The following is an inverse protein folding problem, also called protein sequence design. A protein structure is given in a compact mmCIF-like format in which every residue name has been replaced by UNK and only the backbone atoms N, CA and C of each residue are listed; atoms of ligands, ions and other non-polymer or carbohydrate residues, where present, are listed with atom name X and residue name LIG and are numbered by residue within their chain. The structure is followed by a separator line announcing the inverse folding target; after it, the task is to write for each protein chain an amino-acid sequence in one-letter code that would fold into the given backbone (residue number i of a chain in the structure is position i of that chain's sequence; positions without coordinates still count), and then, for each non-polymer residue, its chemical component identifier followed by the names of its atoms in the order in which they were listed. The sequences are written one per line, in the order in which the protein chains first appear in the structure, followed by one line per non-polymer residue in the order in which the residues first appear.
data_IF_478449567807
#
_entry.id   IF_478449567807
#
_cell.length_a   1.000
_cell.length_b   1.000
_cell.length_c   1.000
_cell.angle_alpha   90.00
_cell.angle_beta   90.00
_cell.angle_gamma   90.00
#
_symmetry.space_group_name_H-M   'P 1'
#
loop_
_entity.id
_entity.type
_entity.pdbx_description
1 polymer ?
#
# COMPACT_ATOMS: atom_id res chain seq x y z
N UNK A 1 -8.72 57.36 35.47
CA UNK A 1 -8.89 56.97 33.74
C UNK A 1 -7.65 55.58 33.48
N UNK A 2 -6.54 56.09 34.12
CA UNK A 2 -5.63 55.34 33.62
C UNK A 2 -5.75 54.00 33.79
N UNK A 3 -6.27 53.26 35.12
CA UNK A 3 -6.21 51.95 35.55
C UNK A 3 -7.34 51.07 34.16
N UNK A 4 -8.49 52.06 33.79
CA UNK A 4 -9.22 51.44 32.83
C UNK A 4 -8.28 51.22 31.42
N UNK A 5 -7.36 51.60 31.08
CA UNK A 5 -6.55 51.61 29.78
C UNK A 5 -5.72 50.79 30.24
N UNK A 6 -5.18 50.70 31.40
CA UNK A 6 -4.11 49.40 31.66
C UNK A 6 -4.95 47.88 31.45
N UNK A 7 -6.30 47.77 31.82
CA UNK A 7 -7.08 46.82 31.73
C UNK A 7 -7.38 46.65 30.16
N UNK A 8 -7.93 47.54 29.45
CA UNK A 8 -8.25 47.17 28.14
C UNK A 8 -7.12 46.90 27.50
N UNK A 9 -5.47 47.37 27.69
CA UNK A 9 -4.59 47.14 27.14
C UNK A 9 -4.42 45.42 27.45
N UNK A 10 -4.40 44.94 28.56
CA UNK A 10 -3.99 43.45 28.84
C UNK A 10 -4.92 42.80 27.78
N UNK A 11 -6.69 43.17 27.89
CA UNK A 11 -7.63 42.42 27.57
C UNK A 11 -7.10 42.33 25.70
N UNK A 12 -6.88 43.24 25.67
CA UNK A 12 -6.08 43.58 24.01
C UNK A 12 -5.32 42.84 23.13
N UNK A 13 -4.36 42.63 24.30
CA UNK A 13 -2.98 41.86 23.72
C UNK A 13 -3.43 40.05 24.29
N UNK A 14 -4.24 39.99 25.11
CA UNK A 14 -4.92 38.70 25.56
C UNK A 14 -5.62 38.26 24.24
N UNK A 15 -6.53 38.88 23.45
CA UNK A 15 -7.43 38.49 22.67
C UNK A 15 -6.30 38.36 20.79
N UNK A 16 -5.32 39.38 21.23
CA UNK A 16 -4.44 38.71 19.90
C UNK A 16 -3.37 37.88 19.79
N UNK A 17 -3.31 37.57 21.41
CA UNK A 17 -2.29 36.31 21.35
C UNK A 17 -3.36 35.13 21.23
N UNK A 18 -4.58 35.10 21.88
CA UNK A 18 -5.53 33.81 21.45
C UNK A 18 -5.96 33.61 20.52
N UNK A 19 -6.32 34.48 19.32
CA UNK A 19 -6.45 34.37 17.84
C UNK A 19 -5.39 33.81 17.15
N UNK A 20 -4.11 34.27 17.31
CA UNK A 20 -2.49 33.61 16.71
C UNK A 20 -2.66 32.22 17.14
N UNK A 21 -2.80 32.11 18.69
CA UNK A 21 -2.82 30.74 19.25
C UNK A 21 -3.94 29.77 18.54
N UNK A 22 -4.88 30.33 18.38
CA UNK A 22 -5.90 29.31 17.65
C UNK A 22 -5.13 29.10 15.85
N UNK A 23 -4.86 30.06 15.24
CA UNK A 23 -4.75 30.11 13.82
C UNK A 23 -3.26 28.99 14.04
N UNK A 24 -2.35 29.31 14.87
CA UNK A 24 -1.33 28.26 14.50
C UNK A 24 -1.76 27.02 14.80
N UNK A 25 -2.71 26.46 16.49
CA UNK A 25 -3.06 25.68 16.36
C UNK A 25 -4.02 24.69 14.80
N UNK A 26 -4.63 25.24 14.30
CA UNK A 26 -4.93 25.01 12.91
C UNK A 26 -4.12 24.73 11.98
N UNK A 27 -3.53 25.53 12.13
CA UNK A 27 -2.22 25.35 10.92
C UNK A 27 -0.95 24.24 11.20
N UNK A 28 -0.97 23.59 12.82
CA UNK A 28 -0.68 22.16 12.89
C UNK A 28 -1.22 21.27 12.82
N UNK A 29 -2.59 21.06 12.69
CA UNK A 29 -3.40 20.14 12.94
C UNK A 29 -3.18 20.21 10.70
N UNK A 30 -3.51 21.06 10.29
CA UNK A 30 -3.53 20.57 8.90
C UNK A 30 -1.98 20.05 8.54
N UNK A 31 -0.84 20.48 8.93
CA UNK A 31 0.46 20.31 8.49
C UNK A 31 0.51 18.71 8.89
N UNK A 32 0.22 18.43 10.11
CA UNK A 32 0.40 17.05 10.43
C UNK A 32 -0.60 16.21 9.93
N UNK A 33 -2.18 16.45 9.40
CA UNK A 33 -2.52 15.64 8.44
C UNK A 33 -2.30 15.16 7.23
N UNK A 34 -1.65 16.62 6.64
CA UNK A 34 -0.78 16.94 5.54
C UNK A 34 0.17 15.61 5.19
N UNK A 35 1.10 15.34 6.15
CA UNK A 35 2.27 14.79 6.80
C UNK A 35 1.19 13.13 7.22
N UNK A 36 0.22 12.72 8.10
CA UNK A 36 -0.14 11.73 8.14
C UNK A 36 -0.35 10.99 6.18
N UNK A 37 -1.30 12.08 5.46
CA UNK A 37 -1.86 11.33 4.37
C UNK A 37 -0.56 11.22 3.26
N UNK A 38 0.64 11.27 3.65
CA UNK A 38 1.53 11.63 2.59
C UNK A 38 2.16 9.99 3.29
N UNK A 39 2.31 9.88 4.50
CA UNK A 39 2.99 8.68 4.92
C UNK A 39 2.00 7.67 4.55
N UNK A 40 0.63 7.33 4.52
CA UNK A 40 -0.47 6.91 4.42
C UNK A 40 0.21 6.41 2.54
N UNK A 41 0.01 7.23 1.85
CA UNK A 41 0.13 7.03 0.54
C UNK A 41 1.27 6.12 -0.03
N UNK A 42 2.38 6.73 0.62
CA UNK A 42 3.92 6.24 0.96
C UNK A 42 3.94 4.47 1.41
N UNK A 43 3.31 4.56 2.38
CA UNK A 43 3.08 2.85 3.08
C UNK A 43 2.24 2.22 1.73
N UNK A 44 1.58 2.28 1.14
CA UNK A 44 0.03 1.89 0.71
C UNK A 44 1.42 1.82 -0.93
N UNK A 45 1.95 2.77 -1.49
CA UNK A 45 3.05 2.29 -2.40
C UNK A 45 3.78 1.28 -2.36
N UNK A 46 4.97 1.14 -1.48
CA UNK A 46 5.37 0.24 -0.85
C UNK A 46 4.90 -0.92 -0.42
N UNK A 47 3.54 -1.36 0.03
CA UNK A 47 2.89 -2.58 -0.14
C UNK A 47 2.66 -2.87 -1.36
N UNK A 48 1.94 -1.78 -2.62
CA UNK A 48 2.14 -2.99 -3.84
C UNK A 48 2.99 -3.09 -4.72
N UNK A 49 4.41 -2.31 -4.56
CA UNK A 49 5.86 -2.63 -5.18
C UNK A 49 6.17 -3.99 -4.63
N UNK A 50 5.90 -4.07 -2.63
CA UNK A 50 6.05 -5.49 -2.81
C UNK A 50 5.31 -6.75 -2.84
N UNK A 51 3.85 -6.73 -3.20
CA UNK A 51 2.59 -7.69 -3.46
C UNK A 51 3.78 -7.91 -4.94
N UNK A 52 4.15 -6.90 -5.90
CA UNK A 52 4.37 -6.75 -7.65
C UNK A 52 5.97 -7.71 -6.92
N UNK A 53 6.91 -7.77 -6.35
CA UNK A 53 7.93 -8.40 -6.66
C UNK A 53 8.01 -9.93 -5.85
N UNK A 54 6.56 -9.85 -4.81
CA UNK A 54 6.47 -11.14 -4.72
C UNK A 54 5.71 -12.03 -5.74
N UNK A 55 5.10 -11.64 -6.47
CA UNK A 55 4.31 -12.32 -7.53
C UNK A 55 4.99 -12.73 -8.86
N UNK A 56 6.05 -11.58 -8.91
CA UNK A 56 7.11 -11.73 -9.82
C UNK A 56 8.02 -13.06 -9.87
N UNK A 57 8.77 -12.92 -7.97
CA UNK A 57 9.49 -14.02 -7.47
C UNK A 57 8.88 -15.71 -7.87
N UNK A 58 7.61 -15.49 -7.19
CA UNK A 58 6.67 -17.11 -7.41
C UNK A 58 6.57 -17.14 -8.97
N UNK A 59 6.53 -16.24 -9.56
CA UNK A 59 6.16 -16.61 -11.66
C UNK A 59 7.67 -17.30 -11.71
N UNK A 60 8.89 -16.45 -11.01
CA UNK A 60 9.84 -17.25 -11.36
C UNK A 60 10.36 -18.22 -10.84
N UNK A 61 9.92 -18.95 -9.85
CA UNK A 61 10.27 -20.55 -8.91
C UNK A 61 9.56 -21.11 -9.52
N UNK A 62 8.03 -20.76 -10.32
CA UNK A 62 7.21 -21.92 -10.78
C UNK A 62 8.01 -21.97 -12.36
N UNK A 63 8.43 -21.35 -12.78
CA UNK A 63 8.83 -21.16 -14.20
C UNK A 63 10.45 -21.97 -13.80
N UNK A 64 11.32 -21.85 -12.87
CA UNK A 64 12.71 -22.80 -12.60
C UNK A 64 12.30 -24.17 -12.27
N UNK A 65 10.80 -24.72 -11.33
CA UNK A 65 10.06 -26.01 -11.45
C UNK A 65 9.71 -26.56 -13.06
N UNK A 66 8.96 -25.50 -13.90
CA UNK A 66 9.06 -26.52 -14.78
C UNK A 66 9.69 -26.10 -15.90
N UNK A 67 10.57 -25.92 -15.71
CA UNK A 67 12.13 -25.98 -16.29
C UNK A 67 12.78 -27.15 -16.10
N UNK A 68 12.95 -27.78 -14.87
CA UNK A 68 13.48 -29.32 -13.87
C UNK A 68 12.24 -30.14 -14.43
N UNK A 69 11.17 -30.09 -14.07
CA UNK A 69 9.95 -31.16 -13.73
C UNK A 69 9.02 -31.25 -14.96
N UNK A 70 8.74 -30.24 -15.26
CA UNK A 70 8.17 -30.34 -17.18
C UNK A 70 6.88 -29.46 -16.43
N UNK A 71 6.48 -29.91 -15.50
CA UNK A 71 5.30 -28.70 -14.80
C UNK A 71 5.09 -28.16 -13.74
N UNK A 72 4.35 -27.26 -13.22
CA UNK A 72 4.83 -25.98 -12.25
C UNK A 72 4.21 -26.05 -11.13
N UNK A 73 3.16 -27.45 -11.00
CA UNK A 73 1.97 -27.63 -9.95
C UNK A 73 2.68 -28.18 -8.74
N UNK A 74 3.90 -28.30 -8.93
CA UNK A 74 4.51 -28.91 -6.72
C UNK A 74 4.24 -27.54 -6.60
N UNK A 75 5.36 -26.26 -7.12
CA UNK A 75 5.42 -24.75 -6.67
C UNK A 75 4.49 -25.03 -6.07
N UNK A 76 3.17 -24.04 -7.31
CA UNK A 76 1.89 -24.05 -7.09
C UNK A 76 1.37 -24.39 -6.07
N UNK A 77 0.97 -25.64 -5.63
CA UNK A 77 0.73 -26.21 -4.36
C UNK A 77 1.30 -25.64 -3.07
N UNK A 78 2.17 -25.02 -3.44
CA UNK A 78 2.84 -24.60 -1.59
C UNK A 78 1.85 -22.90 -1.26
N UNK A 79 1.34 -22.50 -2.54
CA UNK A 79 0.69 -21.52 -1.80
C UNK A 79 -0.83 -21.19 -1.15
N UNK A 80 -0.85 -21.79 0.06
CA UNK A 80 -1.76 -21.78 0.82
C UNK A 80 -2.70 -20.30 0.70
N UNK A 81 -2.01 -19.34 0.26
CA UNK A 81 -3.34 -17.69 -0.04
C UNK A 81 -3.83 -17.84 -1.19
N UNK A 82 -3.74 -18.79 -2.24
CA UNK A 82 -4.34 -18.62 -3.41
C UNK A 82 -5.08 -19.82 -3.40
N UNK A 83 -6.82 -19.27 -3.67
CA UNK A 83 -7.90 -19.84 -4.16
C UNK A 83 -7.36 -20.67 -5.75
N UNK A 84 -8.40 -21.74 -5.84
CA UNK A 84 -7.81 -22.41 -6.56
C UNK A 84 -8.05 -21.98 -8.06
N UNK A 85 -9.10 -20.67 -7.83
CA UNK A 85 -9.29 -20.04 -8.81
C UNK A 85 -7.68 -19.25 -9.72
N UNK A 86 -7.60 -18.34 -8.90
CA UNK A 86 -6.30 -17.72 -8.60
C UNK A 86 -5.24 -18.55 -9.44
N UNK A 87 -5.12 -19.63 -8.67
CA UNK A 87 -3.94 -20.68 -9.39
C UNK A 87 -4.20 -21.46 -10.58
N UNK A 88 -5.40 -21.27 -10.92
CA UNK A 88 -5.89 -21.58 -12.07
C UNK A 88 -4.89 -20.45 -13.49
N UNK A 89 -5.51 -19.32 -12.60
CA UNK A 89 -4.67 -17.83 -13.55
C UNK A 89 -3.25 -17.74 -13.49
N UNK A 90 -3.00 -18.07 -12.81
CA UNK A 90 -1.68 -18.24 -12.05
C UNK A 90 -0.66 -19.72 -12.92
N UNK A 91 -0.96 -20.53 -12.99
CA UNK A 91 -0.67 -21.89 -13.83
C UNK A 91 -0.58 -21.31 -15.43
N UNK A 92 -1.62 -20.47 -15.71
CA UNK A 92 -1.74 -20.39 -16.91
C UNK A 92 -0.45 -19.14 -17.87
N UNK A 93 -0.37 -18.48 -16.63
CA UNK A 93 0.47 -17.29 -16.87
C UNK A 93 1.85 -17.28 -17.05
N UNK A 94 2.17 -18.56 -16.32
CA UNK A 94 3.58 -19.18 -16.17
C UNK A 94 3.79 -20.46 -17.47
N UNK A 95 2.51 -20.84 -18.00
CA UNK A 95 2.71 -21.59 -19.09
C UNK A 95 2.63 -20.96 -20.29
N UNK A 96 1.90 -19.28 -20.02
CA UNK A 96 2.19 -18.32 -21.52
C UNK A 96 3.70 -17.80 -21.15
N UNK A 97 4.76 -17.34 -20.51
CA UNK A 97 5.33 -17.03 -20.40
C UNK A 97 6.86 -18.20 -20.82
N UNK A 98 6.22 -19.55 -20.06
CA UNK A 98 7.39 -20.86 -20.66
C UNK A 98 7.06 -21.17 -22.50
N UNK A 99 5.90 -21.11 -22.58
CA UNK A 99 4.95 -22.08 -24.04
C UNK A 99 4.68 -21.29 -25.05
N UNK A 100 4.55 -19.93 -24.36
CA UNK A 100 3.52 -18.86 -25.28
C UNK A 100 2.25 -18.93 -25.54
N UNK A 101 1.46 -19.75 -24.74
CA UNK A 101 0.04 -20.42 -25.01
C UNK A 101 -0.58 -20.95 -23.08
N UNK A 102 -1.55 -20.88 -23.44
CA UNK A 102 -2.22 -21.16 -21.81
C UNK A 102 -2.23 -23.02 -21.83
N UNK A 103 -1.93 -23.71 -20.97
CA UNK A 103 -2.10 -24.71 -21.01
C UNK A 103 -3.31 -25.29 -21.38
N UNK A 104 -3.40 -26.67 -22.08
CA UNK A 104 -4.91 -27.43 -22.94
C UNK A 104 -5.36 -28.31 -21.46
N UNK A 105 -4.23 -28.25 -20.54
CA UNK A 105 -4.80 -29.03 -19.30
C UNK A 105 -4.60 -28.23 -18.34
N UNK A 106 -5.53 -27.73 -17.36
CA UNK A 106 -4.82 -26.98 -16.08
C UNK A 106 -5.85 -27.36 -14.84
N UNK A 107 -5.12 -27.85 -13.62
CA UNK A 107 -5.14 -29.14 -12.80
C UNK A 107 -6.02 -28.50 -11.92
N UNK A 108 -6.39 -26.61 -11.91
CA UNK A 108 -6.96 -25.89 -10.94
C UNK A 108 -8.48 -25.79 -11.79
N UNK A 109 -8.52 -25.74 -12.97
CA UNK A 109 -9.89 -25.45 -13.84
C UNK A 109 -10.41 -26.62 -14.26
N UNK A 110 -11.61 -26.94 -13.06
CA UNK A 110 -12.63 -28.28 -13.39
C UNK A 110 -13.67 -27.48 -14.48
#
# INVERSE_FOLDING_TARGET
MEILLFIAGGLLSWLVAHIYYKKSLTQQEQAASEQLSHMINLAEQLNAADQQIIEQRRIEESIGEYKRAGTPVNVIDTYDDLTDEQKADFFDTVMLRVKGRKAKSNKYRR
#
